data_IF_442416130399
#
_entry.id   IF_442416130399
#
_cell.length_a   1.000
_cell.length_b   1.000
_cell.length_c   1.000
_cell.angle_alpha   90.00
_cell.angle_beta   90.00
_cell.angle_gamma   90.00
#
_symmetry.space_group_name_H-M   'P 1'
#
loop_
_entity.id
_entity.type
_entity.pdbx_description
1 polymer ?
#
# COMPACT_ATOMS: atom_id res chain seq x y z
N UNK A 1 14.90 -3.24 2.97
CA UNK A 1 14.39 -1.96 3.96
C UNK A 1 15.44 -0.75 3.58
N UNK A 2 14.52 0.42 3.45
CA UNK A 2 14.85 1.52 3.24
C UNK A 2 14.61 2.40 4.75
N UNK A 3 15.85 3.26 5.18
CA UNK A 3 14.98 4.04 6.73
C UNK A 3 15.83 5.65 6.03
N UNK A 4 14.56 6.46 6.65
CA UNK A 4 15.46 7.41 6.61
C UNK A 4 16.40 8.14 8.09
N UNK A 5 17.26 8.72 7.70
CA UNK A 5 18.00 9.51 8.54
C UNK A 5 17.18 10.31 9.52
N UNK A 6 16.64 9.55 10.55
CA UNK A 6 15.86 10.75 12.05
C UNK A 6 15.90 10.06 12.91
N UNK A 7 15.74 11.03 14.16
CA UNK A 7 15.69 10.55 15.32
C UNK A 7 14.34 10.31 15.97
N UNK A 8 13.19 10.82 15.28
CA UNK A 8 12.21 10.20 15.31
C UNK A 8 11.58 9.05 15.05
N UNK A 9 10.40 8.08 15.24
CA UNK A 9 10.30 7.15 15.11
C UNK A 9 9.48 7.54 13.44
N UNK A 10 9.69 6.84 12.41
CA UNK A 10 8.71 6.74 10.93
C UNK A 10 7.63 6.26 10.80
N UNK A 11 6.74 6.61 10.61
CA UNK A 11 5.92 5.49 9.86
C UNK A 11 6.43 4.91 8.68
N UNK A 12 6.15 3.70 8.47
CA UNK A 12 6.28 2.78 7.35
C UNK A 12 5.78 2.31 6.35
N UNK A 13 6.15 2.01 5.20
CA UNK A 13 5.04 1.77 3.66
C UNK A 13 5.44 0.53 3.70
N UNK A 14 5.56 -0.61 3.96
CA UNK A 14 5.62 -1.98 2.77
C UNK A 14 5.10 -2.50 1.73
N UNK A 15 5.89 -2.15 0.98
CA UNK A 15 5.43 -1.84 -0.60
C UNK A 15 5.46 -3.76 -1.07
N UNK A 16 4.40 -4.13 -2.25
CA UNK A 16 4.14 -5.67 -2.52
C UNK A 16 3.91 -4.94 -4.16
N UNK A 17 5.50 -4.99 -5.22
CA UNK A 17 5.34 -4.89 -6.68
C UNK A 17 4.49 -6.17 -7.24
N UNK A 18 3.94 -5.52 -8.04
CA UNK A 18 3.07 -5.78 -9.56
C UNK A 18 3.94 -7.30 -9.92
N UNK A 19 2.90 -7.84 -11.08
CA UNK A 19 4.00 -9.37 -11.73
C UNK A 19 2.58 -10.00 -12.08
N UNK A 20 1.47 -9.94 -11.36
CA UNK A 20 0.51 -11.01 -12.07
C UNK A 20 0.68 -11.91 -10.85
N UNK A 21 1.51 -11.78 -9.89
CA UNK A 21 1.50 -13.30 -9.14
C UNK A 21 2.65 -14.06 -9.81
N UNK A 22 3.40 -13.65 -10.76
CA UNK A 22 4.09 -14.94 -11.89
C UNK A 22 5.89 -14.01 -11.60
N UNK A 23 5.58 -12.95 -11.26
CA UNK A 23 7.01 -12.56 -11.21
C UNK A 23 6.58 -11.20 -10.03
N UNK A 24 8.00 -10.55 -9.81
CA UNK A 24 8.15 -9.52 -9.31
C UNK A 24 9.44 -8.35 -9.82
N UNK A 25 8.83 -7.18 -9.77
CA UNK A 25 9.78 -6.22 -9.86
C UNK A 25 10.35 -5.21 -8.71
N UNK A 26 10.57 -6.24 -7.89
CA UNK A 26 10.40 -5.85 -6.37
C UNK A 26 11.20 -4.63 -5.75
N UNK A 27 12.60 -4.85 -6.32
CA UNK A 27 13.98 -3.71 -6.06
C UNK A 27 13.80 -2.72 -7.06
N UNK A 28 13.21 -2.52 -7.73
CA UNK A 28 12.95 -1.26 -8.51
C UNK A 28 11.92 -0.69 -7.92
N UNK A 29 10.23 -1.11 -8.05
CA UNK A 29 9.59 0.00 -7.61
C UNK A 29 9.76 0.07 -5.80
N UNK A 30 10.03 -0.75 -5.01
CA UNK A 30 10.17 -0.13 -3.81
C UNK A 30 11.89 0.82 -3.56
N UNK A 31 12.57 0.52 -3.95
CA UNK A 31 13.51 1.88 -4.32
C UNK A 31 12.97 2.97 -4.79
N UNK A 32 12.57 3.17 -5.46
CA UNK A 32 11.64 4.26 -6.36
C UNK A 32 10.84 5.05 -5.54
N UNK A 33 9.86 4.46 -4.82
CA UNK A 33 9.21 4.79 -3.83
C UNK A 33 9.78 5.13 -2.27
N UNK A 34 10.74 4.87 -1.97
CA UNK A 34 11.51 4.93 -1.04
C UNK A 34 12.54 6.73 -1.09
N UNK A 35 12.79 6.43 -2.78
CA UNK A 35 13.30 7.93 -2.80
C UNK A 35 13.09 8.88 -2.67
N UNK A 36 11.23 8.71 -2.82
CA UNK A 36 10.34 9.73 -3.09
C UNK A 36 9.66 10.14 -1.49
N UNK A 37 9.99 8.89 -0.67
CA UNK A 37 8.71 9.03 0.24
C UNK A 37 10.49 9.09 1.42
N UNK A 38 11.19 8.93 1.51
CA UNK A 38 12.20 8.74 2.60
C UNK A 38 12.70 10.64 2.73
N UNK A 39 12.64 11.22 1.66
CA UNK A 39 12.75 12.51 2.21
C UNK A 39 11.61 13.62 3.23
N UNK A 40 10.28 12.62 3.46
CA UNK A 40 9.76 13.25 4.09
C UNK A 40 9.39 12.53 5.49
N UNK A 41 10.46 11.87 5.79
CA UNK A 41 10.49 10.75 7.05
C UNK A 41 9.70 9.29 6.75
N UNK A 42 9.43 8.74 5.99
CA UNK A 42 8.41 7.82 5.69
C UNK A 42 9.60 6.62 4.96
N UNK A 43 9.28 5.40 5.89
CA UNK A 43 10.71 3.96 5.93
C UNK A 43 9.96 3.68 4.73
N UNK A 44 10.34 3.47 3.58
CA UNK A 44 10.00 2.18 3.15
C UNK A 44 10.52 0.71 3.11
N UNK A 45 9.73 -0.67 2.73
CA UNK A 45 10.06 -1.79 2.84
C UNK A 45 9.83 -2.82 2.02
N UNK A 46 10.75 -3.04 1.24
CA UNK A 46 10.15 -3.62 -0.59
C UNK A 46 9.90 -5.58 0.07
N UNK A 47 8.86 -5.71 -0.58
CA UNK A 47 8.81 -7.30 -0.48
C UNK A 47 9.01 -8.27 -1.12
N UNK A 48 9.49 -9.19 -1.24
CA UNK A 48 10.07 -10.13 -2.41
C UNK A 48 8.90 -11.44 -2.21
N UNK A 49 7.42 -11.45 -2.25
CA UNK A 49 6.18 -12.13 -2.35
C UNK A 49 6.92 -13.62 -3.15
N UNK A 50 6.61 -14.79 -2.66
CA UNK A 50 6.64 -16.05 -3.23
C UNK A 50 5.62 -15.96 -4.32
N UNK A 51 5.99 -15.97 -5.83
CA UNK A 51 5.65 -15.85 -6.86
C UNK A 51 4.92 -17.62 -7.51
N UNK A 52 4.15 -17.87 -8.63
CA UNK A 52 3.75 -18.80 -9.30
C UNK A 52 3.16 -19.76 -8.16
N UNK A 53 2.48 -19.37 -6.80
CA UNK A 53 1.84 -20.42 -5.99
C UNK A 53 0.45 -19.82 -5.58
N UNK A 54 0.10 -19.07 -6.05
CA UNK A 54 -0.98 -18.70 -5.70
C UNK A 54 -0.97 -17.40 -4.78
N UNK A 55 -2.27 -16.84 -4.56
CA UNK A 55 -2.38 -15.88 -3.54
C UNK A 55 -2.75 -16.26 -2.46
N UNK A 56 -2.98 -17.40 -2.05
CA UNK A 56 -2.45 -17.23 -0.22
C UNK A 56 -1.41 -17.56 0.16
N UNK A 57 -0.46 -17.94 -0.55
CA UNK A 57 0.87 -18.19 -0.35
C UNK A 57 1.17 -16.31 -0.43
N UNK A 58 1.17 -15.92 -0.93
CA UNK A 58 1.97 -14.39 -1.39
C UNK A 58 1.26 -13.70 -0.14
N UNK A 59 -0.16 -13.61 0.35
CA UNK A 59 -1.12 -13.43 1.65
C UNK A 59 -0.03 -14.04 2.52
N UNK A 60 0.12 -15.21 2.96
CA UNK A 60 0.93 -15.32 4.12
C UNK A 60 2.47 -14.98 3.96
N UNK A 61 2.98 -14.68 3.05
CA UNK A 61 4.36 -13.74 2.71
C UNK A 61 4.13 -12.04 3.35
N UNK A 62 2.87 -11.79 2.94
CA UNK A 62 2.47 -10.65 3.26
C UNK A 62 2.14 -10.22 4.75
N UNK A 63 1.63 -11.27 5.35
CA UNK A 63 1.21 -11.12 7.43
C UNK A 63 2.70 -11.13 7.89
N UNK A 64 3.38 -12.09 6.92
CA UNK A 64 4.50 -12.21 7.53
C UNK A 64 5.61 -11.00 7.60
N UNK A 65 5.57 -10.27 6.45
CA UNK A 65 6.21 -8.84 6.52
C UNK A 65 5.73 -8.02 7.41
N UNK A 66 4.24 -7.75 7.39
CA UNK A 66 3.58 -6.57 8.81
C UNK A 66 4.31 -7.48 9.92
N UNK A 67 4.27 -8.74 10.32
CA UNK A 67 4.38 -9.21 11.96
C UNK A 67 5.85 -8.85 11.57
N UNK A 68 6.92 -9.25 11.45
CA UNK A 68 8.34 -9.00 10.96
C UNK A 68 8.64 -7.20 11.39
N UNK A 69 7.96 -6.59 10.28
CA UNK A 69 7.82 -5.15 10.52
C UNK A 69 7.67 -4.17 11.99
N UNK A 70 6.67 -4.95 12.74
CA UNK A 70 5.90 -4.45 14.09
C UNK A 70 7.35 -5.00 14.60
N UNK A 71 7.77 -6.25 14.62
CA UNK A 71 8.33 -7.12 15.75
C UNK A 71 9.68 -6.22 15.72
N UNK A 72 10.26 -6.03 14.64
CA UNK A 72 11.85 -5.02 14.38
C UNK A 72 11.29 -3.68 14.41
N UNK A 73 10.71 -2.77 14.94
CA UNK A 73 9.86 -1.39 14.82
C UNK A 73 11.06 -0.65 15.80
N UNK A 74 11.00 -1.68 17.06
CA UNK A 74 12.12 -0.35 17.48
C UNK A 74 13.83 -0.60 17.13
N UNK A 75 14.43 -1.62 16.24
CA UNK A 75 15.35 -2.10 15.83
C UNK A 75 15.68 -0.90 14.78
N UNK A 76 14.39 -0.60 14.02
CA UNK A 76 14.55 0.14 12.83
C UNK A 76 13.92 1.60 12.86
N UNK A 77 13.96 1.96 14.24
CA UNK A 77 13.39 3.44 14.62
C UNK A 77 12.22 3.70 13.76
N UNK A 78 11.24 2.53 13.68
CA UNK A 78 9.60 2.48 13.11
C UNK A 78 8.55 2.62 13.91
N UNK A 79 7.58 3.50 13.88
CA UNK A 79 6.44 3.70 14.60
C UNK A 79 5.32 2.62 14.63
N UNK A 80 5.24 1.29 15.31
CA UNK A 80 4.48 0.60 15.50
C UNK A 80 3.22 0.82 15.16
N UNK A 81 2.59 1.60 15.69
CA UNK A 81 1.12 2.01 14.96
C UNK A 81 1.25 2.96 13.95
N UNK A 82 2.16 2.59 13.00
CA UNK A 82 1.71 3.19 11.80
C UNK A 82 2.36 2.44 10.38
N UNK A 83 2.12 1.47 10.86
CA UNK A 83 2.85 0.55 9.61
C UNK A 83 1.74 0.19 8.45
N UNK A 84 2.08 1.26 7.35
CA UNK A 84 1.20 0.89 6.02
C UNK A 84 1.72 -0.28 4.64
N UNK A 85 0.83 -0.58 4.20
CA UNK A 85 0.92 -1.39 2.97
C UNK A 85 0.77 -0.88 1.72
N UNK A 86 1.40 -0.47 0.92
CA UNK A 86 1.24 -0.91 -0.95
C UNK A 86 1.40 -1.62 -1.55
N UNK A 87 0.70 -1.52 -2.71
CA UNK A 87 0.59 -2.61 -3.58
C UNK A 87 0.03 -2.10 -4.69
N UNK A 88 0.65 -2.55 -5.90
CA UNK A 88 0.57 -1.92 -7.19
C UNK A 88 -0.19 -3.54 -8.01
N UNK A 89 -1.20 -2.89 -8.76
CA UNK A 89 -1.69 -4.71 -9.59
C UNK A 89 -2.13 -6.24 -8.72
N UNK A 90 -1.15 -7.02 -8.61
CA UNK A 90 -1.06 -8.25 -7.77
C UNK A 90 -0.40 -7.72 -6.44
N UNK A 91 0.23 -6.65 -6.39
CA UNK A 91 0.19 -6.03 -4.84
C UNK A 91 -0.84 -5.68 -4.28
N UNK A 92 -1.69 -4.84 -5.34
CA UNK A 92 -2.65 -4.27 -4.53
C UNK A 92 -3.59 -5.18 -4.38
N UNK A 93 -4.14 -6.03 -5.26
CA UNK A 93 -4.55 -7.37 -4.52
C UNK A 93 -4.18 -8.24 -3.23
N UNK A 94 -3.31 -8.37 -3.15
CA UNK A 94 -2.34 -8.74 -2.01
C UNK A 94 -2.75 -7.97 -0.59
N UNK A 95 -2.51 -6.39 -0.67
CA UNK A 95 -2.85 -5.47 0.43
C UNK A 95 -4.10 -5.10 0.64
N UNK A 96 -5.21 -5.38 -0.46
CA UNK A 96 -6.56 -5.79 -0.04
C UNK A 96 -6.78 -6.28 0.94
N UNK A 97 -6.63 -7.76 0.07
CA UNK A 97 -6.51 -8.98 0.78
C UNK A 97 -5.88 -9.13 2.32
N UNK A 98 -5.13 -8.28 2.80
CA UNK A 98 -4.26 -8.15 4.06
C UNK A 98 -5.29 -7.19 4.73
N UNK A 99 -6.11 -6.50 4.18
CA UNK A 99 -6.64 -5.24 4.91
C UNK A 99 -8.38 -5.46 5.09
N UNK A 100 -8.44 -6.81 4.93
CA UNK A 100 -10.07 -7.34 4.90
C UNK A 100 -10.39 -8.06 6.23
N UNK A 101 -11.49 -7.91 6.69
CA UNK A 101 -11.88 -8.12 8.18
C UNK A 101 -11.93 -9.78 7.97
N UNK A 102 -11.51 -10.08 7.09
CA UNK A 102 -10.98 -11.70 7.16
C UNK A 102 -9.51 -12.25 7.29
N UNK A 103 -9.07 -11.15 7.84
CA UNK A 103 -7.32 -11.40 8.66
C UNK A 103 -7.82 -11.47 9.84
N UNK A 104 -6.91 -13.22 9.67
CA UNK A 104 -7.04 -13.73 10.98
C UNK A 104 -6.21 -13.46 12.22
N UNK A 105 -5.69 -12.52 12.58
CA UNK A 105 -4.27 -11.83 12.87
C UNK A 105 -4.26 -10.45 12.87
N UNK A 106 -4.68 -9.69 13.87
CA UNK A 106 -4.58 -8.65 14.14
C UNK A 106 -3.11 -8.13 14.40
N UNK A 107 -2.02 -8.68 14.65
CA UNK A 107 -0.47 -8.22 14.85
C UNK A 107 -0.25 -8.19 13.21
N UNK A 108 -1.09 -8.84 12.41
CA UNK A 108 -0.51 -9.02 10.59
C UNK A 108 -1.60 -7.91 9.92
N UNK A 109 -2.71 -7.09 10.38
CA UNK A 109 -3.22 -6.55 10.14
C UNK A 109 -2.42 -4.29 9.71
N UNK A 110 -2.49 -4.46 8.64
CA UNK A 110 -1.44 -3.19 8.79
C UNK A 110 -2.68 -1.94 9.04
N UNK A 111 -2.11 -0.66 9.82
CA UNK A 111 -2.70 0.38 9.91
C UNK A 111 -3.24 1.03 9.03
N UNK A 112 -2.99 1.47 8.05
CA UNK A 112 -3.25 2.10 6.58
C UNK A 112 -3.14 1.18 5.60
N UNK A 113 -3.68 1.59 4.19
CA UNK A 113 -3.69 1.10 2.82
C UNK A 113 -3.44 1.91 1.96
N UNK A 114 -2.78 1.23 0.43
CA UNK A 114 -2.50 2.57 -0.31
C UNK A 114 -2.63 1.32 -1.40
N UNK A 115 -3.68 0.70 -2.35
CA UNK A 115 -3.50 0.10 -3.42
C UNK A 115 -3.83 0.79 -4.27
N UNK A 116 -2.66 0.47 -5.74
CA UNK A 116 -2.80 1.35 -6.39
C UNK A 116 -3.07 0.60 -7.71
N UNK A 117 -3.43 1.22 -8.93
CA UNK A 117 -3.98 0.55 -10.12
C UNK A 117 -4.44 -1.03 -10.08
N UNK A 118 -5.85 -1.32 -8.35
CA UNK A 118 -5.70 -2.94 -8.73
C UNK A 118 -6.45 -3.69 -9.73
N UNK A 119 -6.23 -4.27 -9.50
CA UNK A 119 -6.97 -5.38 -10.45
C UNK A 119 -7.20 -6.85 -10.04
N UNK A 120 -8.11 -7.63 -10.40
CA UNK A 120 -8.78 -8.91 -10.18
C UNK A 120 -8.65 -9.92 -11.30
N UNK A 121 -8.04 -11.15 -11.17
CA UNK A 121 -8.30 -12.12 -12.28
C UNK A 121 -9.02 -13.12 -12.61
N UNK A 122 -10.18 -13.05 -11.20
CA UNK A 122 -11.27 -14.14 -10.37
C UNK A 122 -12.34 -14.04 -10.68
N UNK A 123 -12.94 -15.46 -11.73
CA UNK A 123 -14.67 -15.27 -11.92
C UNK A 123 -15.14 -15.74 -10.51
N UNK A 124 -14.45 -15.86 -9.35
CA UNK A 124 -14.99 -16.10 -7.87
C UNK A 124 -15.46 -15.03 -7.47
N UNK A 125 -16.72 -15.79 -6.28
CA UNK A 125 -17.50 -14.09 -5.87
C UNK A 125 -16.13 -13.64 -4.35
N UNK A 126 -16.56 -12.34 -4.81
CA UNK A 126 -15.96 -11.05 -4.16
C UNK A 126 -15.06 -11.55 -3.06
N UNK A 127 -13.81 -11.44 -3.03
CA UNK A 127 -13.20 -11.91 -2.11
C UNK A 127 -12.73 -10.98 -0.75
N UNK A 128 -13.56 -10.11 -0.85
CA UNK A 128 -12.67 -9.14 0.74
C UNK A 128 -13.92 -8.71 1.35
N UNK A 129 -13.69 -8.69 2.55
CA UNK A 129 -15.08 -8.19 3.55
C UNK A 129 -14.24 -6.98 4.27
N UNK A 130 -14.76 -5.80 4.01
CA UNK A 130 -14.78 -4.56 4.69
C UNK A 130 -15.98 -4.37 6.24
N UNK A 131 -15.16 -3.78 7.01
CA UNK A 131 -15.92 -3.36 8.74
C UNK A 131 -15.65 -2.45 9.29
N UNK A 132 -16.04 -1.93 10.37
CA UNK A 132 -15.88 -0.49 10.80
C UNK A 132 -14.38 -0.86 11.59
N UNK A 133 -13.59 -1.63 11.56
CA UNK A 133 -12.50 -2.18 11.93
C UNK A 133 -10.79 -2.30 10.75
N UNK A 134 -11.58 -2.15 9.50
CA UNK A 134 -10.86 -2.04 8.80
C UNK A 134 -9.70 -0.67 8.43
N UNK A 135 -8.73 -0.96 7.91
CA UNK A 135 -8.10 0.37 8.45
C UNK A 135 -8.14 1.67 7.19
N UNK A 136 -7.92 2.64 7.54
CA UNK A 136 -8.13 3.85 6.38
C UNK A 136 -7.16 3.38 5.12
N UNK A 137 -8.55 3.87 4.14
CA UNK A 137 -7.26 3.93 2.58
C UNK A 137 -7.03 4.71 1.85
N UNK A 138 -5.77 4.67 0.94
CA UNK A 138 -5.39 6.06 0.05
C UNK A 138 -5.78 4.96 -0.99
N UNK A 139 -6.22 4.90 -2.28
CA UNK A 139 -6.68 4.76 -3.11
C UNK A 139 -6.21 5.54 -4.94
N UNK A 140 -5.95 5.23 -5.52
CA UNK A 140 -5.63 5.80 -6.90
C UNK A 140 -5.90 4.89 -7.63
N UNK A 141 -6.45 5.55 -8.92
CA UNK A 141 -6.83 4.37 -10.22
C UNK A 141 -6.77 4.86 -11.42
N UNK A 142 -6.77 4.51 -12.73
CA UNK A 142 -6.96 5.26 -13.78
C UNK A 142 -8.32 4.83 -14.61
N UNK A 143 -8.99 5.94 -15.07
CA UNK A 143 -10.28 5.34 -15.27
C UNK A 143 -10.03 4.66 -16.80
N UNK A 144 -8.73 4.88 -17.62
CA UNK A 144 -9.06 4.03 -18.71
C UNK A 144 -8.18 2.85 -18.67
N UNK A 145 -7.91 1.82 -17.18
CA UNK A 145 -7.43 0.62 -16.69
C UNK A 145 -8.46 0.01 -17.09
N UNK A 146 -7.79 -1.69 -17.39
CA UNK A 146 -9.15 -2.71 -17.73
C UNK A 146 -9.57 -3.13 -16.44
N UNK A 147 -9.03 -2.57 -15.07
CA UNK A 147 -9.50 -3.25 -13.98
C UNK A 147 -9.86 -2.24 -13.26
N UNK A 148 -10.66 -0.68 -13.41
CA UNK A 148 -11.56 0.13 -13.17
C UNK A 148 -12.32 -0.31 -12.78
N UNK A 149 -13.36 -1.00 -13.40
CA UNK A 149 -14.99 -1.72 -12.67
C UNK A 149 -14.22 -2.20 -11.43
N UNK A 150 -13.01 -3.28 -11.28
CA UNK A 150 -13.01 -3.77 -9.90
C UNK A 150 -12.73 -2.56 -8.98
N UNK A 151 -12.11 -1.79 -9.03
CA UNK A 151 -11.55 -0.73 -8.58
C UNK A 151 -13.30 0.36 -8.13
N UNK A 152 -13.43 0.37 -8.66
CA UNK A 152 -15.04 1.14 -8.48
C UNK A 152 -16.07 0.29 -7.16
N UNK A 153 -15.70 -1.32 -7.25
CA UNK A 153 -16.01 -2.25 -6.76
C UNK A 153 -15.67 -2.34 -5.23
N UNK A 154 -14.38 -2.07 -5.33
CA UNK A 154 -14.03 -2.02 -3.85
C UNK A 154 -14.43 -0.81 -3.49
N UNK A 155 -14.12 0.47 -3.85
CA UNK A 155 -14.43 1.86 -3.38
C UNK A 155 -15.70 1.92 -2.87
N UNK A 156 -17.04 1.17 -3.82
CA UNK A 156 -18.34 0.77 -3.22
C UNK A 156 -18.46 0.26 -2.04
N UNK A 157 -17.70 -1.09 -1.79
CA UNK A 157 -17.35 -1.50 -0.25
C UNK A 157 -16.93 -0.69 0.77
N UNK A 158 -15.67 -0.34 0.34
CA UNK A 158 -15.24 0.37 1.59
C UNK A 158 -16.12 1.45 1.83
N UNK A 159 -16.86 2.23 1.27
CA UNK A 159 -17.70 3.37 1.74
C UNK A 159 -19.21 2.93 2.23
N UNK A 160 -19.43 1.63 1.66
CA UNK A 160 -20.77 1.07 2.57
C UNK A 160 -20.47 0.76 3.83
N UNK A 161 -18.83 0.08 4.21
CA UNK A 161 -18.60 -0.43 5.22
C UNK A 161 -18.05 0.82 6.38
N UNK A 162 -18.07 2.39 6.07
CA UNK A 162 -17.93 3.31 6.53
C UNK A 162 -16.26 3.21 6.70
N UNK A 163 -15.56 2.50 5.67
CA UNK A 163 -14.17 2.81 5.83
C UNK A 163 -13.69 4.36 5.62
N UNK A 164 -12.61 4.98 6.13
CA UNK A 164 -12.39 6.34 5.58
C UNK A 164 -11.23 5.71 4.27
N UNK A 165 -11.92 6.78 3.20
CA UNK A 165 -11.24 6.31 1.94
C UNK A 165 -10.61 8.05 1.47
N UNK A 166 -9.44 8.10 1.04
CA UNK A 166 -9.16 9.15 0.08
C UNK A 166 -8.68 8.40 -1.47
N UNK A 167 -9.71 8.60 -2.56
CA UNK A 167 -10.31 8.09 -3.48
C UNK A 167 -9.46 9.35 -5.06
N UNK A 168 -8.61 9.17 -5.72
CA UNK A 168 -8.64 9.59 -6.44
C UNK A 168 -8.32 8.82 -7.89
N UNK A 169 -8.60 9.43 -9.05
CA UNK A 169 -8.39 9.02 -10.79
C UNK A 169 -7.90 9.58 -11.48
N UNK A 170 -7.24 9.30 -12.44
CA UNK A 170 -6.51 9.94 -13.86
C UNK A 170 -7.40 9.46 -14.96
N UNK A 171 -7.29 10.22 -15.96
CA UNK A 171 -7.99 9.51 -17.43
C UNK A 171 -6.98 9.09 -17.57
N UNK A 172 -6.14 8.99 -18.22
CA UNK A 172 -4.67 8.44 -19.04
C UNK A 172 -4.35 7.50 -17.96
N UNK A 173 -2.92 6.59 -18.85
CA UNK A 173 -1.53 6.24 -18.11
C UNK A 173 -1.67 4.21 -18.32
N UNK A 174 -3.17 4.01 -17.78
CA UNK A 174 -3.52 2.71 -18.17
C UNK A 174 -3.31 1.71 -16.83
N UNK A 175 -2.67 1.04 -17.27
CA UNK A 175 -2.17 0.26 -15.62
C UNK A 175 -1.28 0.82 -15.09
N UNK A 176 -0.41 1.26 -16.13
CA UNK A 176 1.31 1.92 -15.69
C UNK A 176 1.23 2.91 -14.85
N UNK A 177 -0.36 3.93 -14.90
CA UNK A 177 -0.38 5.29 -14.80
C UNK A 177 0.16 5.38 -12.73
N UNK A 178 0.14 4.63 -11.84
CA UNK A 178 0.91 5.18 -10.87
C UNK A 178 1.83 4.24 -10.55
N UNK A 179 2.48 3.23 -11.70
CA UNK A 179 3.77 3.26 -11.67
C UNK A 179 5.40 4.61 -11.62
N UNK A 180 5.34 4.17 -10.11
CA UNK A 180 6.73 5.21 -9.89
C UNK A 180 7.68 4.91 -10.59
N UNK A 181 8.30 5.36 -11.86
CA UNK A 181 9.77 5.50 -12.36
C UNK A 181 10.28 6.36 -12.21
N UNK A 182 11.53 6.61 -11.95
CA UNK A 182 12.27 7.51 -11.67
C UNK A 182 12.95 8.58 -12.79
N UNK A 183 12.46 8.05 -14.23
CA UNK A 183 12.41 8.34 -15.38
C UNK A 183 10.96 9.69 -15.81
N UNK A 184 9.77 9.73 -14.45
CA UNK A 184 9.03 10.29 -14.87
C UNK A 184 7.77 9.38 -15.72
N UNK A 185 7.40 8.59 -15.62
CA UNK A 185 6.79 7.82 -15.96
C UNK A 185 5.56 7.32 -14.87
N UNK A 186 4.38 7.73 -15.29
CA UNK A 186 2.97 7.75 -14.14
C UNK A 186 3.19 8.96 -13.29
N UNK A 187 1.59 8.61 -12.95
CA UNK A 187 1.31 10.08 -11.85
C UNK A 187 1.83 9.61 -10.45
N UNK A 188 2.89 10.49 -9.99
CA UNK A 188 3.52 10.94 -8.44
C UNK A 188 2.64 11.27 -7.84
N UNK A 189 2.05 9.84 -6.95
CA UNK A 189 1.35 9.91 -5.80
C UNK A 189 1.83 10.22 -4.63
N UNK A 190 2.76 10.41 -4.28
CA UNK A 190 3.93 9.91 -3.19
C UNK A 190 3.47 11.26 -2.32
N UNK A 191 3.66 12.73 -3.10
CA UNK A 191 3.29 14.41 -2.10
C UNK A 191 1.94 14.34 -1.85
N UNK A 192 0.70 13.55 -2.61
CA UNK A 192 -0.24 13.42 -2.01
C UNK A 192 -0.33 12.42 -0.93
N UNK A 193 0.29 11.23 -1.08
CA UNK A 193 0.30 10.22 0.29
C UNK A 193 0.80 10.91 1.26
N UNK A 194 1.76 11.91 1.52
CA UNK A 194 2.62 12.62 2.42
C UNK A 194 1.67 13.54 3.07
N UNK A 195 0.43 14.11 2.33
CA UNK A 195 -0.41 15.02 2.66
C UNK A 195 -1.49 14.39 3.38
N UNK A 196 -1.85 12.98 2.70
CA UNK A 196 -2.65 12.43 3.27
C UNK A 196 -2.41 11.74 4.99
N UNK A 197 -1.13 11.56 4.64
CA UNK A 197 -0.80 10.87 5.92
C UNK A 197 -0.13 12.15 7.03
N UNK A 198 -0.24 13.20 7.18
CA UNK A 198 0.01 14.32 7.54
C UNK A 198 -1.32 14.74 8.21
N UNK A 199 -2.37 14.88 7.47
CA UNK A 199 -3.89 15.00 7.85
C UNK A 199 -4.50 14.24 8.61
N UNK A 200 -4.32 12.77 8.52
CA UNK A 200 -4.56 11.56 9.18
C UNK A 200 -3.73 11.46 10.61
N UNK A 201 -3.04 12.54 10.93
CA UNK A 201 -1.79 12.43 11.99
C UNK A 201 -1.08 10.58 11.99
N UNK A 202 -0.83 10.17 10.49
CA UNK A 202 0.10 9.07 10.43
C UNK A 202 1.37 9.47 10.20
N UNK A 203 1.96 10.92 9.78
CA UNK A 203 3.25 11.38 9.47
C UNK A 203 3.29 12.63 10.32
N UNK A 204 4.32 13.02 11.45
CA UNK A 204 4.07 14.32 12.45
C UNK A 204 4.65 15.59 10.93
N UNK A 205 4.04 16.75 11.40
CA UNK A 205 3.76 17.75 10.49
C UNK A 205 5.29 18.24 10.92
N UNK A 206 6.30 18.16 10.28
CA UNK A 206 7.75 19.22 10.31
C UNK A 206 7.28 20.67 11.46
N UNK A 207 7.42 20.73 12.08
CA UNK A 207 7.81 21.98 13.04
C UNK A 207 8.85 23.38 12.44
N UNK A 208 9.32 22.95 10.97
CA UNK A 208 9.88 23.79 10.73
C UNK A 208 9.12 25.09 9.30
N UNK A 209 8.20 25.57 9.87
CA UNK A 209 7.34 26.77 9.68
C UNK A 209 8.29 27.72 10.82
N UNK A 210 9.34 28.33 11.19
CA UNK A 210 9.65 29.32 11.66
C UNK A 210 10.97 29.99 11.15
#
# INVERSE_FOLDING_TARGET
VFLPRQSEKSPVVIFFPGGGLSYTGFIRNAREAAELLRPYGVAVIGVKYRVKRGLDVALEDARQAVRTVREKASEWNIDENAIGVAGQSAGALIVLRLASADCPDAFSRPDYVIPLTSWYYGKQKWPFRFDAETPPFFMRHATNDSGYGFALSVKEKLLEAGVPLDWKTVDDGGHGAFEITVDGYGHDWTVELVEWMRKNKILKTDNHEK
#
